data_IF_520894392286
#
_entry.id   IF_520894392286
#
_cell.length_a   1.000
_cell.length_b   1.000
_cell.length_c   1.000
_cell.angle_alpha   90.00
_cell.angle_beta   90.00
_cell.angle_gamma   90.00
#
_symmetry.space_group_name_H-M   'P 1'
#
loop_
_entity.id
_entity.type
_entity.pdbx_description
1 polymer ?
#
# COMPACT_ATOMS: atom_id res chain seq x y z
N UNK A 1 -0.41 5.76 -11.72
CA UNK A 1 1.02 5.15 -11.82
C UNK A 1 1.96 5.74 -12.81
N UNK A 2 1.49 6.60 -13.39
CA UNK A 2 2.50 6.92 -14.61
C UNK A 2 3.78 7.85 -14.11
N UNK A 3 3.35 8.78 -13.92
CA UNK A 3 4.84 9.77 -13.38
C UNK A 3 5.70 8.92 -12.49
N UNK A 4 5.61 8.20 -11.32
CA UNK A 4 6.42 7.17 -10.46
C UNK A 4 7.06 6.23 -11.11
N UNK A 5 6.22 5.51 -12.70
CA UNK A 5 6.43 4.42 -13.06
C UNK A 5 7.77 5.31 -14.57
N UNK A 6 7.26 6.75 -14.88
CA UNK A 6 8.27 7.09 -15.76
C UNK A 6 9.40 7.57 -15.14
N UNK A 7 9.46 8.04 -13.88
CA UNK A 7 10.51 8.69 -13.28
C UNK A 7 11.83 7.51 -12.74
N UNK A 8 10.98 6.35 -12.47
CA UNK A 8 11.97 4.99 -11.00
C UNK A 8 11.70 3.75 -12.44
N UNK A 9 11.73 3.49 -13.86
CA UNK A 9 11.57 2.72 -14.85
C UNK A 9 11.97 1.24 -13.94
N UNK A 10 12.67 0.92 -12.84
CA UNK A 10 13.41 -0.09 -12.48
C UNK A 10 12.26 -0.21 -11.51
N UNK A 11 11.96 0.29 -10.77
CA UNK A 11 11.52 0.22 -8.94
C UNK A 11 10.14 -0.28 -9.35
N UNK A 12 9.98 -1.18 -8.44
CA UNK A 12 8.93 -2.02 -8.26
C UNK A 12 7.67 -1.50 -7.16
N UNK A 13 6.46 -1.54 -7.38
CA UNK A 13 5.84 -0.56 -6.72
C UNK A 13 4.27 -1.45 -6.25
N UNK A 14 3.97 -1.17 -5.22
CA UNK A 14 2.74 -1.91 -4.02
C UNK A 14 2.13 -0.49 -3.84
N UNK A 15 1.19 -0.89 -4.87
CA UNK A 15 0.01 0.82 -4.82
C UNK A 15 -1.05 -0.27 -3.67
N UNK A 16 -1.29 -0.05 -2.69
CA UNK A 16 -2.40 -1.04 -1.64
C UNK A 16 -3.10 0.25 -0.70
N UNK A 17 -4.51 0.14 -0.28
CA UNK A 17 -5.39 0.94 0.55
C UNK A 17 -5.87 0.48 1.17
N UNK A 18 -6.77 1.19 1.89
CA UNK A 18 -7.86 0.88 3.09
C UNK A 18 -9.70 1.65 2.55
N UNK A 19 -9.46 2.27 1.71
CA UNK A 19 -10.79 2.49 0.39
C UNK A 19 -11.34 1.84 0.22
N UNK A 20 -12.02 0.93 0.85
CA UNK A 20 -13.08 -0.23 1.13
C UNK A 20 -14.22 0.19 0.83
N UNK A 21 -15.55 -0.04 0.67
CA UNK A 21 -16.66 0.23 0.19
C UNK A 21 -17.26 0.57 1.22
N UNK A 22 -18.28 1.64 1.16
CA UNK A 22 -18.79 3.07 2.41
C UNK A 22 -17.17 3.86 3.22
N UNK A 23 -16.24 3.61 2.79
CA UNK A 23 -14.70 3.95 3.76
C UNK A 23 -15.04 5.53 3.25
N UNK A 24 -15.78 6.20 2.21
CA UNK A 24 -16.05 7.81 2.30
C UNK A 24 -15.18 8.70 1.74
N UNK A 25 -13.99 7.95 1.54
CA UNK A 25 -12.78 9.01 0.96
C UNK A 25 -13.43 10.70 0.44
N UNK A 26 -13.05 11.85 1.27
CA UNK A 26 -13.63 13.23 0.85
C UNK A 26 -15.15 13.37 0.54
N UNK A 27 -15.70 12.42 1.62
CA UNK A 27 -17.33 12.35 2.09
C UNK A 27 -17.50 12.72 3.64
N UNK A 28 -18.69 13.00 3.82
CA UNK A 28 -19.45 12.79 5.15
C UNK A 28 -19.47 11.29 5.78
N UNK A 29 -19.04 11.35 6.98
CA UNK A 29 -18.88 9.85 7.60
C UNK A 29 -17.44 9.06 7.07
N UNK A 30 -16.39 9.30 6.33
CA UNK A 30 -15.28 8.99 6.16
C UNK A 30 -14.88 8.40 7.09
N UNK A 31 -14.52 6.95 7.35
CA UNK A 31 -13.61 6.28 7.91
C UNK A 31 -13.06 5.06 7.93
N UNK A 32 -12.00 4.64 8.92
CA UNK A 32 -11.19 3.43 8.81
C UNK A 32 -11.56 2.25 9.23
N UNK A 33 -11.57 1.45 8.20
CA UNK A 33 -11.98 0.23 8.80
C UNK A 33 -10.67 -0.81 9.65
N UNK A 34 -10.81 -0.81 11.14
CA UNK A 34 -9.71 -0.96 11.85
C UNK A 34 -9.25 -2.63 11.84
N UNK A 35 -9.99 -3.24 11.67
CA UNK A 35 -9.53 -4.86 11.71
C UNK A 35 -8.86 -4.86 10.14
N UNK A 36 -9.27 -4.39 9.25
CA UNK A 36 -8.63 -4.49 7.84
C UNK A 36 -7.37 -3.33 7.86
N UNK A 37 -7.17 -2.44 8.09
CA UNK A 37 -5.94 -1.82 8.51
C UNK A 37 -5.30 -2.31 9.35
N UNK A 38 -4.76 -2.74 10.14
CA UNK A 38 -4.18 -3.60 10.91
C UNK A 38 -3.66 -5.06 10.41
N UNK A 39 -4.42 -5.89 9.61
CA UNK A 39 -4.26 -6.89 8.43
C UNK A 39 -3.24 -6.49 7.19
N UNK A 40 -3.96 -5.24 7.34
CA UNK A 40 -3.13 -4.64 5.54
C UNK A 40 -1.73 -4.20 5.89
N UNK A 41 -1.38 -3.26 7.36
CA UNK A 41 -0.50 -3.10 7.87
C UNK A 41 0.77 -4.55 8.11
N UNK A 42 0.03 -5.46 8.51
CA UNK A 42 0.62 -6.17 8.98
C UNK A 42 1.58 -7.42 7.69
N UNK A 43 0.59 -7.41 6.41
CA UNK A 43 0.65 -7.56 5.07
C UNK A 43 2.21 -6.68 4.59
N UNK A 44 2.20 -5.46 4.66
CA UNK A 44 3.19 -4.53 3.83
C UNK A 44 4.31 -4.84 4.94
N UNK A 45 4.39 -5.07 6.25
CA UNK A 45 5.06 -5.40 7.27
C UNK A 45 6.30 -6.83 6.82
N UNK A 46 5.01 -7.78 6.41
CA UNK A 46 5.57 -9.06 5.80
C UNK A 46 6.32 -8.84 4.10
N UNK A 47 5.75 -8.10 3.72
CA UNK A 47 6.42 -7.72 2.12
C UNK A 47 7.99 -7.16 2.63
N UNK A 48 7.88 -6.45 3.24
CA UNK A 48 9.10 -5.59 3.60
C UNK A 48 10.34 -6.57 4.19
N UNK A 49 9.70 -7.57 5.20
CA UNK A 49 10.36 -8.62 5.95
C UNK A 49 10.75 -9.61 4.72
N UNK A 50 9.95 -9.75 3.80
CA UNK A 50 10.82 -10.82 2.46
C UNK A 50 11.80 -10.13 1.48
N UNK A 51 11.65 -8.81 1.44
CA UNK A 51 12.76 -7.95 0.55
C UNK A 51 14.32 -8.96 0.42
N UNK A 52 14.69 -9.97 -0.36
CA UNK A 52 15.75 -10.14 -0.78
C UNK A 52 16.83 -9.26 -0.16
N UNK A 53 17.81 -10.51 0.68
CA UNK A 53 19.01 -9.26 0.91
C UNK A 53 19.90 -8.62 -0.21
N UNK A 54 19.61 -9.59 -1.19
CA UNK A 54 20.34 -8.98 -2.66
C UNK A 54 19.99 -7.98 -3.47
N UNK A 55 18.44 -8.06 -2.95
CA UNK A 55 17.44 -6.94 -3.92
C UNK A 55 17.66 -5.24 -3.89
N UNK A 56 18.90 -5.04 -3.44
CA UNK A 56 19.84 -3.49 -3.27
C UNK A 56 21.07 -3.13 -4.03
N UNK A 57 21.13 -4.06 -4.95
CA UNK A 57 22.05 -4.27 -5.94
C UNK A 57 21.93 -3.31 -6.90
#
# INVERSE_FOLDING_TARGET
MSLLQQGFPKAQMMVCGVLGPKSNAHGPNEFLHLPYGKRLTAAVAQVIAALPADAVA
#
